data_IF_314663937005
#
_entry.id   IF_314663937005
#
_cell.length_a   1.000
_cell.length_b   1.000
_cell.length_c   1.000
_cell.angle_alpha   90.00
_cell.angle_beta   90.00
_cell.angle_gamma   90.00
#
_symmetry.space_group_name_H-M   'P 1'
#
loop_
_entity.id
_entity.type
_entity.pdbx_description
1 polymer ?
#
# COMPACT_ATOMS: atom_id res chain seq x y z
N UNK A 1 -46.92 0.45 -6.22
CA UNK A 1 -45.52 -0.07 -5.60
C UNK A 1 -45.22 0.92 -4.56
N UNK A 2 -45.22 0.54 -3.54
CA UNK A 2 -45.54 1.43 -2.30
C UNK A 2 -44.64 2.28 -1.92
N UNK A 3 -45.03 3.71 -1.45
CA UNK A 3 -43.48 4.60 -1.55
C UNK A 3 -42.61 4.84 -0.63
N UNK A 4 -42.40 3.69 0.27
CA UNK A 4 -41.90 3.13 1.35
C UNK A 4 -40.58 2.53 0.66
N UNK A 5 -40.81 1.62 -0.18
CA UNK A 5 -40.17 0.45 -0.47
C UNK A 5 -39.21 1.51 -1.74
N UNK A 6 -39.72 2.34 -2.00
CA UNK A 6 -38.93 3.06 -3.26
C UNK A 6 -37.84 3.46 -2.82
N UNK A 7 -37.87 4.77 -1.29
CA UNK A 7 -37.02 5.19 -0.73
C UNK A 7 -36.10 4.36 -0.01
N UNK A 8 -36.31 3.01 0.10
CA UNK A 8 -35.70 2.14 1.10
C UNK A 8 -34.37 1.40 -0.12
N UNK A 9 -34.94 1.26 -1.41
CA UNK A 9 -34.18 0.67 -2.30
C UNK A 9 -33.35 2.07 -2.73
N UNK A 10 -33.35 3.35 -3.03
CA UNK A 10 -32.91 4.66 -3.20
C UNK A 10 -31.75 4.28 -2.04
N UNK A 11 -32.10 4.45 -1.07
CA UNK A 11 -31.25 4.31 0.08
C UNK A 11 -29.76 3.12 -0.33
N UNK A 12 -30.53 1.84 -0.52
CA UNK A 12 -29.65 0.82 -0.56
C UNK A 12 -28.66 0.94 -1.66
N UNK A 13 -28.94 1.85 -2.95
CA UNK A 13 -28.06 2.18 -3.94
C UNK A 13 -27.21 3.42 -4.06
N UNK A 14 -27.73 4.34 -3.44
CA UNK A 14 -26.97 5.28 -2.84
C UNK A 14 -25.86 4.77 -2.00
N UNK A 15 -26.19 3.86 -0.86
CA UNK A 15 -24.78 3.15 -0.02
C UNK A 15 -24.14 2.57 -0.83
N UNK A 16 -24.33 1.71 -1.93
CA UNK A 16 -23.42 1.32 -2.75
C UNK A 16 -22.71 1.77 -3.33
N UNK A 17 -23.35 2.96 -3.84
CA UNK A 17 -22.50 3.38 -4.71
C UNK A 17 -21.42 4.21 -4.07
N UNK A 18 -21.85 5.02 -2.86
CA UNK A 18 -20.62 5.42 -2.20
C UNK A 18 -19.71 4.37 -1.29
N UNK A 19 -20.00 3.14 -1.01
CA UNK A 19 -18.72 1.89 -0.81
C UNK A 19 -17.91 1.91 -1.88
N UNK A 20 -18.28 1.96 -3.57
CA UNK A 20 -17.44 1.81 -4.45
C UNK A 20 -17.09 2.56 -4.99
N UNK A 21 -17.42 3.81 -4.60
CA UNK A 21 -16.16 5.13 -4.82
C UNK A 21 -15.38 5.45 -3.66
N UNK A 22 -15.67 5.09 -2.51
CA UNK A 22 -14.64 5.20 -1.39
C UNK A 22 -13.51 4.24 -1.36
N UNK A 23 -14.34 2.92 -1.79
CA UNK A 23 -13.16 2.06 -1.80
C UNK A 23 -12.27 2.35 -3.42
N UNK A 24 -12.46 2.68 -4.53
CA UNK A 24 -11.97 2.72 -5.52
C UNK A 24 -11.08 4.27 -5.34
N UNK A 25 -11.75 5.21 -4.66
CA UNK A 25 -10.47 6.45 -4.46
C UNK A 25 -9.65 5.99 -3.61
N UNK A 26 -9.90 5.09 -2.59
CA UNK A 26 -8.70 5.26 -1.53
C UNK A 26 -7.82 4.41 -2.33
N UNK A 27 -8.13 2.83 -2.91
CA UNK A 27 -7.25 2.02 -3.73
C UNK A 27 -6.44 3.10 -4.91
N UNK A 28 -7.25 4.12 -5.78
CA UNK A 28 -6.31 5.05 -6.67
C UNK A 28 -5.04 5.95 -5.94
N UNK A 29 -5.98 6.82 -4.66
CA UNK A 29 -4.98 7.38 -4.31
C UNK A 29 -4.13 7.21 -2.97
N UNK A 30 -3.82 5.46 -2.85
CA UNK A 30 -2.97 5.21 -2.14
C UNK A 30 -1.56 4.66 -2.57
N UNK A 31 -0.68 5.81 -2.13
CA UNK A 31 0.12 6.27 -2.45
C UNK A 31 1.15 6.57 -1.32
N UNK A 32 2.12 5.25 -0.53
CA UNK A 32 3.25 5.53 0.41
C UNK A 32 4.39 5.16 -0.14
N UNK A 33 5.27 5.24 1.10
CA UNK A 33 6.16 4.47 0.95
C UNK A 33 7.21 4.56 2.36
N UNK A 34 7.13 3.40 2.72
CA UNK A 34 8.17 3.48 3.47
C UNK A 34 10.02 2.67 3.50
N UNK A 35 10.26 3.39 4.20
CA UNK A 35 11.89 2.45 4.53
C UNK A 35 12.30 2.67 5.51
N UNK A 36 12.79 0.95 6.28
CA UNK A 36 13.29 1.05 7.25
C UNK A 36 14.47 0.59 6.85
N UNK A 37 15.36 0.97 8.11
CA UNK A 37 17.01 0.82 7.66
C UNK A 37 17.75 0.67 9.41
N UNK A 38 18.60 -0.74 8.82
CA UNK A 38 19.14 -0.73 9.78
C UNK A 38 20.49 -1.12 10.09
N UNK A 39 21.96 -0.71 11.16
CA UNK A 39 22.98 -0.24 10.63
C UNK A 39 23.24 -1.17 11.60
N UNK A 40 25.02 -2.17 11.28
CA UNK A 40 25.35 -3.13 12.15
C UNK A 40 26.71 -2.73 11.90
N UNK A 41 27.39 -2.41 12.95
CA UNK A 41 28.73 -2.36 13.42
C UNK A 41 29.62 -3.60 12.41
N UNK A 42 30.71 -3.40 11.71
CA UNK A 42 31.65 -4.66 11.47
C UNK A 42 30.62 -5.35 10.77
N UNK A 43 29.55 -5.42 10.23
CA UNK A 43 28.34 -5.85 9.01
C UNK A 43 28.25 -4.84 8.01
N UNK A 44 28.06 -4.05 8.54
CA UNK A 44 27.34 -3.29 7.62
C UNK A 44 26.12 -2.88 7.22
N UNK A 45 25.10 -2.74 6.21
CA UNK A 45 23.81 -2.09 6.43
C UNK A 45 22.20 -2.30 5.96
N UNK A 46 21.56 -2.81 6.42
CA UNK A 46 20.31 -3.39 5.69
C UNK A 46 19.24 -2.19 5.54
N UNK A 47 18.71 -2.12 4.26
CA UNK A 47 17.65 -1.79 4.18
C UNK A 47 16.39 -1.96 3.07
N UNK A 48 15.18 -2.11 3.44
CA UNK A 48 13.97 -2.37 3.47
C UNK A 48 13.23 -1.50 2.98
N UNK A 49 12.75 -1.49 1.48
CA UNK A 49 11.78 -0.33 1.19
C UNK A 49 10.40 -0.52 0.69
N UNK A 50 9.53 -0.26 1.29
CA UNK A 50 7.66 -0.91 0.73
C UNK A 50 7.17 0.52 0.23
N UNK A 51 6.67 0.24 -0.68
CA UNK A 51 6.07 1.11 -1.98
C UNK A 51 4.66 0.12 -2.46
N UNK A 52 4.00 1.21 -1.41
CA UNK A 52 2.26 0.88 -1.70
C UNK A 52 1.77 2.29 -3.31
N UNK A 53 1.35 1.41 -4.09
CA UNK A 53 1.12 2.45 -5.51
C UNK A 53 -0.42 1.57 -5.96
N UNK A 54 -1.59 2.69 -5.81
CA UNK A 54 -2.86 1.63 -6.92
C UNK A 54 -2.85 0.58 -6.52
N UNK A 55 -2.81 0.23 -4.78
CA UNK A 55 -3.71 -0.70 -4.84
C UNK A 55 -2.68 -2.12 -4.97
N UNK A 56 -1.41 -1.73 -5.45
CA UNK A 56 -0.22 -2.73 -5.49
C UNK A 56 1.10 -2.34 -4.41
N UNK A 57 1.70 -3.74 -3.61
CA UNK A 57 2.64 -3.54 -3.09
C UNK A 57 3.56 -3.61 -3.56
N UNK A 58 5.14 -3.48 -3.81
CA UNK A 58 6.28 -3.67 -3.34
C UNK A 58 6.86 -3.51 -2.96
N UNK A 59 7.62 -4.74 -2.44
CA UNK A 59 9.02 -5.01 -1.52
C UNK A 59 10.51 -4.75 -2.10
N UNK A 60 11.49 -4.06 -1.49
CA UNK A 60 12.74 -4.40 -1.95
C UNK A 60 13.48 -4.34 -0.49
N UNK A 61 14.60 -5.01 -0.63
CA UNK A 61 15.35 -5.85 0.36
C UNK A 61 16.94 -5.40 0.15
N UNK A 62 17.51 -4.81 0.56
CA UNK A 62 19.06 -3.98 -0.01
C UNK A 62 20.14 -4.23 1.60
N UNK A 63 20.91 -4.99 0.96
CA UNK A 63 22.12 -5.97 2.00
C UNK A 63 22.95 -5.00 1.69
N UNK A 64 23.68 -4.52 2.09
CA UNK A 64 25.46 -3.28 1.98
C UNK A 64 26.32 -4.14 3.22
N UNK A 65 27.74 -3.86 2.54
CA UNK A 65 28.67 -4.11 3.24
C UNK A 65 29.08 -2.86 4.08
N UNK A 66 30.47 -3.02 5.12
CA UNK A 66 30.93 -2.00 5.67
C UNK A 66 31.79 -0.91 4.53
N UNK A 67 31.80 -1.03 3.31
CA UNK A 67 32.24 -0.31 2.21
C UNK A 67 30.99 0.19 1.21
N UNK A 68 29.88 -0.20 1.75
CA UNK A 68 29.00 0.66 0.91
C UNK A 68 28.37 -0.38 -0.26
N UNK A 69 29.49 -1.52 -0.06
CA UNK A 69 28.66 -2.31 -1.58
C UNK A 69 27.81 -2.91 -1.41
N UNK A 70 26.79 -3.66 -2.60
CA UNK A 70 25.84 -3.80 -2.10
C UNK A 70 25.73 -5.47 -2.44
N UNK A 71 25.58 -6.26 -1.13
CA UNK A 71 25.61 -7.77 -1.09
C UNK A 71 24.53 -8.54 -1.31
N UNK A 72 23.27 -7.95 -1.23
CA UNK A 72 22.14 -8.87 -1.47
C UNK A 72 21.46 -7.67 -1.90
N UNK A 73 20.47 -8.25 -3.26
CA UNK A 73 19.45 -6.93 -3.33
C UNK A 73 17.88 -8.38 -3.88
N UNK A 74 17.08 -7.70 -3.35
CA UNK A 74 15.81 -9.35 -3.55
C UNK A 74 14.99 -8.10 -3.60
N UNK A 75 13.86 -7.97 -4.59
CA UNK A 75 12.72 -7.76 -4.70
C UNK A 75 11.74 -8.46 -4.37
N UNK A 76 10.77 -8.54 -4.16
CA UNK A 76 9.56 -9.49 -3.69
C UNK A 76 7.81 -8.40 -4.26
#
# INVERSE_FOLDING_TARGET
MNKLAGKIITGVVLALLFIVLFGSSSALLTKSSYRFSSQYDGYGKETLKITYNRGRMKMQFIGKDTKDAIIISKQF
#
